data_IF_242958594455
#
_entry.id   IF_242958594455
#
_cell.length_a   1.000
_cell.length_b   1.000
_cell.length_c   1.000
_cell.angle_alpha   90.00
_cell.angle_beta   90.00
_cell.angle_gamma   90.00
#
_symmetry.space_group_name_H-M   'P 1'
#
loop_
_entity.id
_entity.type
_entity.pdbx_description
1 polymer ?
#
# COMPACT_ATOMS: atom_id res chain seq x y z
N UNK A 1 5.20 25.53 7.12
CA UNK A 1 4.95 24.20 6.05
C UNK A 1 4.08 23.64 6.38
N UNK A 2 2.86 23.20 6.69
CA UNK A 2 2.54 21.99 6.89
C UNK A 2 2.64 21.00 6.02
N UNK A 3 4.16 20.20 5.99
CA UNK A 3 4.42 19.08 5.45
C UNK A 3 3.56 17.73 4.85
N UNK A 4 3.55 17.75 3.54
CA UNK A 4 2.46 17.00 2.77
C UNK A 4 2.65 15.50 3.44
N UNK A 5 1.58 14.73 3.52
CA UNK A 5 2.00 13.32 3.48
C UNK A 5 2.23 12.37 2.74
N UNK A 6 3.44 11.65 2.69
CA UNK A 6 4.19 11.24 2.53
C UNK A 6 3.24 10.19 0.59
N UNK A 7 1.80 9.58 1.53
CA UNK A 7 0.77 8.96 0.79
C UNK A 7 0.48 9.77 0.00
N UNK A 8 0.12 10.83 0.03
CA UNK A 8 -0.37 12.15 -0.60
C UNK A 8 0.06 12.78 -1.58
N UNK A 9 1.46 12.61 -1.18
CA UNK A 9 2.43 12.92 -2.28
C UNK A 9 2.73 11.56 -3.55
N UNK A 10 2.80 10.31 -2.97
CA UNK A 10 3.30 9.35 -3.56
C UNK A 10 1.82 9.21 -4.90
N UNK A 11 0.77 9.45 -4.49
CA UNK A 11 -0.82 8.90 -5.37
C UNK A 11 -1.01 10.21 -6.44
N UNK A 12 -0.43 11.47 -6.47
CA UNK A 12 -0.24 12.24 -7.30
C UNK A 12 0.25 11.99 -8.70
N UNK A 13 0.99 11.06 -8.63
CA UNK A 13 1.91 10.71 -9.64
C UNK A 13 1.63 8.81 -10.02
N UNK A 14 1.86 8.45 -11.06
CA UNK A 14 2.01 6.84 -11.30
C UNK A 14 2.73 6.34 -10.55
N UNK A 15 2.70 5.39 -9.96
CA UNK A 15 3.14 4.66 -9.14
C UNK A 15 4.01 3.75 -9.56
N UNK A 16 4.30 3.29 -10.65
CA UNK A 16 5.54 2.70 -11.02
C UNK A 16 6.92 3.83 -11.35
N UNK A 17 6.37 4.89 -11.15
CA UNK A 17 7.53 6.03 -10.93
C UNK A 17 7.65 6.63 -9.59
N UNK A 18 7.45 5.86 -8.27
CA UNK A 18 7.13 6.19 -7.10
C UNK A 18 8.56 6.23 -6.90
N UNK A 19 9.24 7.19 -5.95
CA UNK A 19 10.57 7.76 -5.21
C UNK A 19 10.91 6.58 -4.64
N UNK A 20 11.56 5.52 -4.25
CA UNK A 20 11.46 4.59 -3.56
C UNK A 20 11.27 4.77 -1.83
N UNK A 21 12.43 6.13 -1.88
CA UNK A 21 12.44 6.36 -0.36
C UNK A 21 10.69 7.02 0.37
N UNK A 22 10.23 7.63 -0.84
CA UNK A 22 8.79 7.94 -0.18
C UNK A 22 7.81 6.34 -0.09
N UNK A 23 8.10 5.65 -0.52
CA UNK A 23 7.53 3.92 -0.28
C UNK A 23 8.03 3.33 0.70
N UNK A 24 9.64 3.62 1.38
CA UNK A 24 10.15 3.14 2.27
C UNK A 24 9.54 4.36 3.48
N UNK A 25 9.24 5.29 3.56
CA UNK A 25 8.50 5.96 4.58
C UNK A 25 7.11 6.32 4.64
N UNK A 26 7.09 5.48 3.64
CA UNK A 26 5.17 5.16 4.40
C UNK A 26 4.91 3.57 4.92
N UNK A 27 5.88 2.86 4.55
CA UNK A 27 5.93 1.22 4.79
C UNK A 27 6.67 1.87 6.33
N UNK A 28 7.44 1.99 6.68
CA UNK A 28 7.79 2.27 8.17
C UNK A 28 6.85 3.18 8.71
N UNK A 29 6.05 3.90 8.42
CA UNK A 29 5.24 4.55 9.08
C UNK A 29 3.72 3.33 9.50
N UNK A 30 3.73 2.87 8.22
CA UNK A 30 2.42 1.94 8.31
C UNK A 30 2.70 0.86 9.77
N UNK A 31 3.88 0.31 9.43
CA UNK A 31 4.03 -0.72 10.64
C UNK A 31 4.39 -0.54 11.73
N UNK A 32 5.48 0.59 11.94
CA UNK A 32 6.25 0.60 12.85
C UNK A 32 5.76 2.18 13.78
N UNK A 33 4.92 3.06 13.06
CA UNK A 33 4.59 3.98 13.64
C UNK A 33 3.32 3.62 14.91
N UNK A 34 3.41 4.45 16.29
CA UNK A 34 2.45 3.51 17.47
C UNK A 34 1.03 3.55 17.13
N UNK A 35 0.75 4.84 16.10
CA UNK A 35 -0.70 4.90 15.64
C UNK A 35 -0.95 6.10 14.15
N UNK A 36 -0.63 4.56 12.98
CA UNK A 36 -1.00 5.46 11.78
C UNK A 36 -1.97 5.44 11.26
N UNK A 37 -3.11 4.73 12.15
CA UNK A 37 -4.65 4.94 11.36
C UNK A 37 -5.26 6.44 10.69
N UNK A 38 -5.26 7.18 11.85
CA UNK A 38 -6.05 8.51 12.47
C UNK A 38 -5.59 8.97 11.01
N UNK A 39 -4.37 9.38 10.94
CA UNK A 39 -3.69 10.57 9.96
C UNK A 39 -3.48 9.87 8.62
N UNK A 40 -3.44 8.44 8.66
CA UNK A 40 -4.29 7.78 7.00
C UNK A 40 -5.57 8.01 6.46
N UNK A 41 -6.18 7.90 7.78
CA UNK A 41 -7.80 8.25 7.16
C UNK A 41 -7.80 10.02 6.58
N UNK A 42 -7.43 10.71 7.57
CA UNK A 42 -7.33 12.18 7.11
C UNK A 42 -6.73 12.01 5.75
N UNK A 43 -5.33 11.79 5.63
CA UNK A 43 -5.43 11.47 3.73
C UNK A 43 -6.32 11.27 3.05
N UNK A 44 -6.68 9.47 3.47
CA UNK A 44 -7.59 9.21 2.29
C UNK A 44 -8.65 9.59 2.57
N UNK A 45 -9.47 10.31 3.15
CA UNK A 45 -10.86 10.99 2.97
C UNK A 45 -10.47 12.54 1.94
N UNK A 46 -9.11 12.68 1.65
CA UNK A 46 -8.85 13.72 1.37
C UNK A 46 -8.51 13.52 -0.55
N UNK A 47 -8.72 12.69 -0.79
CA UNK A 47 -8.20 12.31 -1.91
C UNK A 47 -9.51 11.83 -2.72
N UNK A 48 -9.43 11.71 -3.92
CA UNK A 48 -10.09 11.56 -5.18
C UNK A 48 -10.07 10.82 -6.43
N UNK A 49 -11.17 10.19 -6.62
CA UNK A 49 -10.45 9.34 -8.05
C UNK A 49 -9.82 8.10 -8.30
N UNK A 50 -8.50 8.76 -9.14
CA UNK A 50 -7.07 7.61 -9.11
C UNK A 50 -6.53 8.24 -7.99
N UNK A 51 -6.40 9.24 -7.55
CA UNK A 51 -5.63 9.44 -5.60
C UNK A 51 -6.42 8.17 -4.80
N UNK A 52 -7.25 8.42 -4.94
CA UNK A 52 -8.08 7.57 -4.25
C UNK A 52 -7.69 5.99 -4.46
N UNK A 53 -7.70 5.69 -5.26
CA UNK A 53 -7.73 3.99 -5.97
C UNK A 53 -5.95 3.88 -5.57
N UNK A 54 -5.29 4.73 -6.18
CA UNK A 54 -3.78 4.67 -5.98
C UNK A 54 -2.97 4.36 -4.51
N UNK A 55 -4.10 5.34 -3.56
CA UNK A 55 -3.80 5.09 -1.62
C UNK A 55 -4.36 3.82 -1.41
N UNK A 56 -4.95 3.69 -1.88
CA UNK A 56 -6.25 2.27 -1.04
C UNK A 56 -5.53 0.81 -1.40
N UNK A 57 -5.01 0.87 -3.06
CA UNK A 57 -3.78 0.02 -3.60
C UNK A 57 -2.19 -0.12 -2.69
N UNK A 58 -1.69 0.91 -2.45
CA UNK A 58 -0.75 1.19 -1.80
C UNK A 58 -1.07 0.63 -0.36
N UNK A 59 -1.66 1.25 0.43
CA UNK A 59 -1.89 0.48 1.54
C UNK A 59 -2.47 -0.90 1.42
N UNK A 60 -2.99 -1.46 0.95
CA UNK A 60 -3.59 -3.08 0.90
C UNK A 60 -2.58 -3.92 0.24
N UNK A 61 -1.52 -3.62 -0.30
CA UNK A 61 0.09 -3.73 -0.82
C UNK A 61 0.84 -4.00 0.48
N UNK A 62 0.90 -3.01 0.67
CA UNK A 62 1.99 -2.97 2.44
C UNK A 62 1.34 -3.48 3.58
N UNK A 63 0.37 -3.61 3.58
CA UNK A 63 -0.18 -4.41 4.72
C UNK A 63 -0.05 -5.95 4.62
N UNK A 64 0.40 -6.66 3.44
CA UNK A 64 0.14 -7.82 3.48
C UNK A 64 1.62 -8.24 3.52
N UNK A 65 2.61 -7.33 4.17
CA UNK A 65 4.01 -7.60 4.28
C UNK A 65 3.76 -7.89 6.20
N UNK A 66 3.04 -9.07 6.08
CA UNK A 66 2.91 -9.57 7.30
C UNK A 66 3.65 -9.48 8.53
N UNK A 67 5.12 -9.68 8.32
CA UNK A 67 6.74 -10.04 9.51
C UNK A 67 6.52 -8.88 10.00
N UNK A 68 6.72 -7.72 9.47
CA UNK A 68 6.74 -6.49 10.38
C UNK A 68 5.55 -5.74 11.31
N UNK A 69 4.49 -6.28 11.55
CA UNK A 69 3.01 -6.06 11.77
C UNK A 69 2.81 -6.47 13.08
N UNK A 70 2.33 -5.82 14.31
CA UNK A 70 1.57 -6.47 15.58
C UNK A 70 0.06 -6.99 14.90
N UNK A 71 -0.46 -8.10 15.35
CA UNK A 71 -1.89 -8.32 15.22
C UNK A 71 -3.13 -7.53 14.90
N UNK A 72 -2.77 -6.35 16.07
CA UNK A 72 -3.78 -5.32 16.41
C UNK A 72 -3.54 -4.36 14.92
N UNK A 73 -2.71 -4.25 15.00
CA UNK A 73 -2.34 -3.19 13.53
C UNK A 73 -3.11 -3.95 12.66
N UNK A 74 -2.69 -5.25 11.98
CA UNK A 74 -3.11 -5.91 10.83
C UNK A 74 -4.58 -5.87 10.59
N UNK A 75 -5.09 -5.74 12.14
CA UNK A 75 -6.82 -5.62 12.20
C UNK A 75 -7.15 -4.66 11.45
N UNK A 76 -6.77 -3.20 12.17
CA UNK A 76 -6.90 -2.12 12.34
C UNK A 76 -6.81 -1.51 10.51
N UNK A 77 -5.88 -2.27 10.14
CA UNK A 77 -5.49 -1.50 8.86
C UNK A 77 -6.29 -2.92 7.33
N UNK A 78 -6.92 -4.05 7.94
CA UNK A 78 -7.56 -4.99 7.21
C UNK A 78 -9.53 -3.81 7.63
N UNK A 79 -9.39 -3.57 8.68
CA UNK A 79 -11.13 -2.67 8.85
C UNK A 79 -10.76 -1.81 7.75
N UNK A 80 -10.01 -0.73 8.16
CA UNK A 80 -10.08 0.52 6.86
C UNK A 80 -9.76 -0.06 5.63
N UNK A 81 -9.05 -1.13 5.24
CA UNK A 81 -9.44 -1.31 3.40
C UNK A 81 -10.86 -2.54 2.94
N UNK A 82 -11.19 -2.82 4.24
CA UNK A 82 -12.47 -3.67 3.81
C UNK A 82 -13.84 -3.38 4.15
N UNK A 83 -13.33 -2.07 4.48
CA UNK A 83 -14.32 -0.84 4.77
C UNK A 83 -15.49 -0.63 3.68
N UNK A 84 -16.75 -0.79 4.28
CA UNK A 84 -17.93 -0.83 3.30
C UNK A 84 -18.11 0.17 2.11
N UNK A 85 -17.18 1.66 2.66
CA UNK A 85 -17.56 2.80 1.98
C UNK A 85 -16.20 2.66 0.63
N UNK A 86 -15.36 1.46 0.70
CA UNK A 86 -14.32 1.70 -0.84
C UNK A 86 -15.30 0.84 -1.48
N UNK A 87 -16.39 0.04 -1.45
CA UNK A 87 -17.01 -1.25 -2.54
C UNK A 87 -17.35 -0.73 -3.79
N UNK A 88 -17.74 0.70 -3.55
CA UNK A 88 -17.74 1.35 -5.01
C UNK A 88 -16.32 1.68 -6.13
N UNK A 89 -15.60 1.50 -5.46
CA UNK A 89 -14.02 1.58 -5.94
C UNK A 89 -13.83 -0.02 -6.31
N UNK A 90 -13.91 -0.69 -5.68
CA UNK A 90 -13.48 -2.15 -5.71
C UNK A 90 -13.98 -2.92 -7.19
N UNK A 91 -13.51 -3.24 -8.49
CA UNK A 91 -14.00 -3.97 -9.49
C UNK A 91 -13.14 -5.64 -9.53
N UNK A 92 -14.63 -5.94 -9.70
CA UNK A 92 -14.97 -7.58 -9.91
C UNK A 92 -14.30 -8.02 -11.18
N UNK A 93 -13.00 -8.60 -11.35
CA UNK A 93 -13.00 -9.34 -12.18
C UNK A 93 -13.54 -10.20 -12.79
N UNK A 94 -13.46 -11.01 -13.69
CA UNK A 94 -13.26 -12.35 -14.81
C UNK A 94 -11.82 -12.54 -14.70
N UNK A 95 -11.05 -13.30 -14.16
CA UNK A 95 -9.63 -13.56 -14.30
C UNK A 95 -9.47 -13.83 -16.16
N UNK A 96 -9.32 -13.09 -16.94
CA UNK A 96 -9.22 -12.95 -18.33
C UNK A 96 -8.00 -14.12 -18.32
N UNK A 97 -8.06 -15.26 -19.31
CA UNK A 97 -6.93 -16.04 -18.90
C UNK A 97 -5.76 -15.75 -19.94
N UNK A 98 -5.07 -16.48 -18.77
CA UNK A 98 -3.21 -15.64 -19.05
C UNK A 98 -2.60 -15.33 -20.26
N UNK A 99 -2.07 -14.24 -21.07
CA UNK A 99 -1.94 -14.07 -21.98
C UNK A 99 -1.25 -14.90 -22.71
N UNK A 100 -1.63 -14.86 -24.27
CA UNK A 100 -0.98 -15.93 -25.06
C UNK A 100 0.56 -16.29 -25.52
N UNK A 101 1.12 -15.37 -24.72
CA UNK A 101 2.32 -14.82 -24.82
C UNK A 101 3.40 -15.27 -23.81
N UNK A 102 3.52 -16.54 -23.64
CA UNK A 102 4.12 -16.91 -22.88
C UNK A 102 4.56 -17.07 -21.68
N UNK A 103 5.72 -18.09 -21.10
CA UNK A 103 6.52 -18.07 -19.82
C UNK A 103 7.10 -16.94 -19.59
N UNK A 104 6.87 -15.78 -19.86
CA UNK A 104 8.00 -14.48 -19.78
C UNK A 104 6.71 -13.56 -19.45
N UNK A 105 5.25 -13.29 -19.50
CA UNK A 105 4.48 -12.38 -19.64
C UNK A 105 4.50 -12.39 -18.21
N UNK A 106 5.13 -11.26 -17.46
CA UNK A 106 4.35 -10.42 -16.38
C UNK A 106 3.06 -11.15 -15.96
N UNK A 107 2.89 -11.55 -15.08
CA UNK A 107 1.14 -11.97 -14.45
C UNK A 107 0.78 -10.45 -14.22
N UNK A 108 -0.25 -10.06 -14.49
CA UNK A 108 -1.01 -9.08 -13.82
C UNK A 108 -1.15 -8.48 -12.41
N UNK A 109 -0.83 -7.37 -11.61
CA UNK A 109 -0.88 -7.33 -10.54
C UNK A 109 -2.44 -7.43 -10.12
N UNK A 110 -3.32 -8.46 -9.82
CA UNK A 110 -4.76 -8.57 -9.40
C UNK A 110 -4.78 -7.82 -8.60
N UNK A 111 -3.84 -7.38 -7.62
CA UNK A 111 -4.40 -6.40 -6.23
C UNK A 111 -4.63 -4.77 -7.18
N UNK A 112 -3.82 -4.59 -7.89
CA UNK A 112 -4.17 -3.24 -8.61
C UNK A 112 -5.09 -3.19 -8.75
N UNK A 113 -5.36 -4.47 -10.23
CA UNK A 113 -6.72 -4.39 -10.91
C UNK A 113 -7.64 -4.80 -9.89
N UNK A 114 -7.68 -5.04 -9.26
CA UNK A 114 -8.85 -5.03 -8.35
C UNK A 114 -9.30 -3.99 -7.02
N UNK A 115 -8.61 -2.87 -6.99
CA UNK A 115 -8.79 -1.38 -7.33
C UNK A 115 -9.01 -0.37 -8.67
N UNK A 116 -9.13 -0.81 -9.72
CA UNK A 116 -9.42 -0.71 -10.62
C UNK A 116 -8.37 0.04 -11.34
N UNK A 117 -7.07 -0.75 -11.07
CA UNK A 117 -5.42 0.55 -11.77
C UNK A 117 -5.42 -0.82 -12.49
N UNK A 118 -4.66 0.17 -13.68
CA UNK A 118 -3.60 -0.50 -14.74
C UNK A 118 -2.56 -0.76 -14.21
N UNK A 119 -1.66 -1.69 -15.28
CA UNK A 119 -0.37 -2.32 -15.40
C UNK A 119 0.32 -1.61 -14.77
N UNK A 120 0.82 -0.03 -15.15
CA UNK A 120 1.30 1.14 -15.27
C UNK A 120 1.20 1.80 -13.47
N UNK A 121 0.49 0.53 -12.78
CA UNK A 121 0.07 1.39 -11.70
C UNK A 121 0.93 0.76 -10.43
N UNK A 122 1.16 -0.71 -11.18
CA UNK A 122 2.29 -1.68 -10.15
C UNK A 122 3.52 -0.56 -9.32
N UNK A 123 3.42 -1.09 -7.81
CA UNK A 123 4.29 -0.54 -6.98
C UNK A 123 5.62 -1.36 -7.24
N UNK A 124 6.84 -0.65 -7.17
CA UNK A 124 7.91 -1.07 -7.01
C UNK A 124 8.28 -1.65 -5.40
N UNK A 125 8.26 -2.86 -4.68
CA UNK A 125 8.36 -3.22 -3.74
C UNK A 125 9.85 -3.70 -3.04
N UNK A 126 10.69 -4.15 -4.63
CA UNK A 126 11.89 -4.61 -3.56
C UNK A 126 12.47 -3.32 -2.45
N UNK A 127 12.80 -2.41 -2.72
CA UNK A 127 12.96 -1.11 -1.60
C UNK A 127 12.83 -1.51 -0.27
N UNK A 128 11.31 -1.76 -0.04
CA UNK A 128 10.62 -1.97 1.38
C UNK A 128 10.87 -3.32 1.56
N UNK A 129 11.67 -4.63 0.98
CA UNK A 129 11.09 -6.08 1.62
C UNK A 129 12.82 -6.17 2.52
N UNK A 130 13.58 -4.91 2.85
CA UNK A 130 14.65 -5.59 3.77
C UNK A 130 14.31 -5.17 5.48
N UNK A 131 13.20 -4.22 5.09
CA UNK A 131 12.30 -3.43 6.45
C UNK A 131 11.30 -4.37 6.97
N UNK A 132 10.85 -5.64 6.39
CA UNK A 132 9.89 -5.91 6.84
C UNK A 132 10.05 -7.11 7.44
N UNK A 133 11.59 -7.34 8.21
CA UNK A 133 12.18 -8.58 8.95
C UNK A 133 12.12 -8.34 10.38
N UNK A 134 11.82 -9.77 10.90
CA UNK A 134 11.48 -9.35 12.39
C UNK A 134 12.73 -9.08 12.94
N UNK A 135 14.07 -9.39 12.63
CA UNK A 135 15.09 -8.72 13.05
C UNK A 135 15.14 -7.13 13.58
N UNK A 136 14.43 -6.54 12.13
CA UNK A 136 14.42 -5.04 11.63
C UNK A 136 13.34 -4.58 12.69
N UNK A 137 12.04 -4.96 13.01
CA UNK A 137 11.19 -5.04 13.52
C UNK A 137 11.45 -5.17 15.55
N UNK A 138 11.75 -6.10 15.63
CA UNK A 138 12.60 -5.79 17.19
C UNK A 138 13.72 -5.04 17.51
N UNK A 139 14.95 -4.65 16.44
CA UNK A 139 15.52 -3.33 16.34
C UNK A 139 14.54 -2.12 16.71
N UNK A 140 13.85 -1.55 15.74
CA UNK A 140 13.01 -0.74 15.81
C UNK A 140 12.21 -0.43 16.89
N UNK A 141 11.54 -1.51 18.49
CA UNK A 141 11.02 -1.17 19.09
C UNK A 141 12.27 -1.09 20.59
N UNK A 142 13.40 -1.57 20.46
CA UNK A 142 14.21 -0.84 21.22
C UNK A 142 14.64 0.59 21.23
N UNK A 143 14.53 0.92 20.57
CA UNK A 143 14.84 2.47 20.15
C UNK A 143 13.29 3.20 20.54
N UNK A 144 12.36 2.49 20.56
CA UNK A 144 11.36 3.35 21.17
C UNK A 144 11.12 3.42 22.81
N UNK A 145 12.16 2.42 23.32
CA UNK A 145 11.76 2.46 24.88
C UNK A 145 13.01 3.16 25.70
#
# INVERSE_FOLDING_TARGET
MRLMHPLKRLVQGELHHADPEMLVQIALNLWYHPDPVPLLLEVVNGLQDMELRRALYTLDRLRRYGTAMTEQRRIELSDLIRSPRWEPLKVIFVLSPPPPWGRRAKWPDVLAQGWGLGEEERLDTACILKYQTRHYAAERRKDQN
#
